data_IF_536401147385
#
_entry.id   IF_536401147385
#
_cell.length_a   1.000
_cell.length_b   1.000
_cell.length_c   1.000
_cell.angle_alpha   90.00
_cell.angle_beta   90.00
_cell.angle_gamma   90.00
#
_symmetry.space_group_name_H-M   'P 1'
#
loop_
_entity.id
_entity.type
_entity.pdbx_description
1 polymer ?
#
# COMPACT_ATOMS: atom_id res chain seq x y z
N UNK A 1 9.98 -3.61 -16.60
CA UNK A 1 8.57 -3.31 -17.71
C UNK A 1 7.21 -3.95 -16.49
N UNK A 2 6.84 -2.18 -15.77
CA UNK A 2 5.72 -2.59 -15.12
C UNK A 2 4.61 -3.15 -15.52
N UNK A 3 4.52 -4.51 -15.12
CA UNK A 3 3.03 -4.98 -15.54
C UNK A 3 1.70 -4.91 -14.52
N UNK A 4 0.85 -4.16 -15.47
CA UNK A 4 -0.27 -3.23 -15.06
C UNK A 4 -1.94 -3.92 -15.29
N UNK A 5 -2.17 -4.30 -14.32
CA UNK A 5 -3.60 -4.65 -14.07
C UNK A 5 -4.02 -6.08 -15.08
N UNK A 6 -4.71 -7.03 -14.12
CA UNK A 6 -5.29 -7.75 -14.44
C UNK A 6 -6.52 -7.56 -13.19
N UNK A 7 -8.06 -6.98 -13.41
CA UNK A 7 -8.80 -7.07 -12.70
C UNK A 7 -9.95 -8.28 -13.83
N UNK A 8 -10.43 -9.31 -12.83
CA UNK A 8 -11.47 -9.87 -13.09
C UNK A 8 -12.09 -9.32 -11.13
N UNK A 9 -13.33 -9.02 -11.27
CA UNK A 9 -14.61 -8.37 -9.71
C UNK A 9 -15.08 -10.07 -10.11
N UNK A 10 -14.31 -11.09 -9.64
CA UNK A 10 -15.09 -11.98 -9.35
C UNK A 10 -15.65 -12.72 -7.62
N UNK A 11 -16.20 -12.77 -7.49
CA UNK A 11 -17.17 -13.04 -6.06
C UNK A 11 -16.30 -12.83 -4.64
N UNK A 12 -14.77 -13.71 -4.87
CA UNK A 12 -14.32 -14.13 -4.02
C UNK A 12 -12.61 -13.60 -3.57
N UNK A 13 -12.35 -12.24 -4.46
CA UNK A 13 -10.93 -11.96 -3.97
C UNK A 13 -10.93 -10.54 -4.43
N UNK A 14 -10.62 -9.56 -3.20
CA UNK A 14 -11.01 -8.62 -3.50
C UNK A 14 -9.56 -7.99 -2.70
N UNK A 15 -8.45 -8.33 -3.55
CA UNK A 15 -6.96 -7.16 -3.44
C UNK A 15 -6.24 -6.78 -4.64
N UNK A 16 -6.15 -5.61 -4.57
CA UNK A 16 -5.06 -4.99 -5.85
C UNK A 16 -3.60 -5.78 -5.03
N UNK A 17 -3.05 -6.06 -6.56
CA UNK A 17 -1.68 -6.21 -6.13
C UNK A 17 -0.76 -5.96 -7.01
N UNK A 18 0.07 -4.81 -6.55
CA UNK A 18 1.15 -3.98 -7.73
C UNK A 18 2.35 -4.96 -7.49
N UNK A 19 3.01 -4.95 -9.04
CA UNK A 19 4.26 -5.82 -9.11
C UNK A 19 4.98 -5.02 -9.51
N UNK A 20 6.25 -4.69 -9.32
CA UNK A 20 7.60 -3.58 -10.03
C UNK A 20 8.44 -4.68 -10.25
N UNK A 21 8.67 -4.63 -11.18
CA UNK A 21 9.60 -5.98 -12.15
C UNK A 21 11.34 -4.81 -12.07
N UNK A 22 12.16 -5.22 -11.68
CA UNK A 22 13.38 -4.74 -11.76
C UNK A 22 14.29 -4.58 -13.21
N UNK A 23 14.79 -3.81 -13.36
CA UNK A 23 15.74 -4.05 -14.53
C UNK A 23 16.90 -5.05 -14.35
N UNK A 24 17.37 -6.00 -15.49
CA UNK A 24 17.97 -7.38 -15.20
C UNK A 24 19.52 -7.31 -14.56
N UNK A 25 19.97 -8.02 -13.47
CA UNK A 25 20.86 -8.13 -13.18
C UNK A 25 21.10 -9.43 -12.42
N UNK A 26 21.64 -10.14 -13.49
CA UNK A 26 23.05 -11.65 -13.47
C UNK A 26 22.89 -12.38 -12.09
N UNK A 27 22.85 -13.53 -12.85
CA UNK A 27 23.49 -14.56 -12.05
C UNK A 27 24.74 -14.90 -11.55
N UNK A 28 24.77 -15.77 -10.50
CA UNK A 28 26.02 -16.22 -9.96
C UNK A 28 25.53 -16.95 -8.70
N UNK A 29 26.13 -18.59 -8.61
CA UNK A 29 26.06 -19.13 -7.65
C UNK A 29 26.74 -19.17 -6.27
N UNK A 30 26.82 -19.87 -5.39
CA UNK A 30 27.55 -20.37 -4.44
C UNK A 30 27.84 -19.61 -2.65
N UNK A 31 27.25 -20.02 -1.93
CA UNK A 31 27.55 -20.21 -0.14
C UNK A 31 28.42 -18.69 0.17
N UNK A 32 27.76 -17.83 0.88
CA UNK A 32 28.05 -17.00 2.47
C UNK A 32 26.82 -16.79 2.55
N UNK A 33 27.53 -16.55 4.22
CA UNK A 33 26.69 -15.60 5.19
C UNK A 33 26.35 -14.43 4.58
N UNK A 34 25.07 -13.84 4.60
CA UNK A 34 24.60 -12.09 4.93
C UNK A 34 24.84 -11.78 3.78
N UNK A 35 24.16 -12.19 2.52
CA UNK A 35 23.99 -11.71 1.64
C UNK A 35 22.56 -10.71 1.73
N UNK A 36 22.21 -9.54 1.30
CA UNK A 36 21.61 -8.58 1.33
C UNK A 36 20.80 -8.69 -0.18
N UNK A 37 20.08 -9.39 0.07
CA UNK A 37 19.26 -9.86 -1.28
C UNK A 37 18.24 -8.57 -1.09
N UNK A 38 18.36 -7.83 -2.21
CA UNK A 38 17.20 -6.47 -2.59
C UNK A 38 16.19 -6.36 -2.18
N UNK A 39 15.99 -5.64 -0.65
CA UNK A 39 14.68 -6.70 -0.01
C UNK A 39 13.42 -5.87 -0.97
N UNK A 40 12.12 -6.48 -1.07
CA UNK A 40 11.01 -5.89 -0.97
C UNK A 40 10.51 -5.36 0.30
N UNK A 41 9.80 -4.31 -0.35
CA UNK A 41 9.06 -3.46 1.01
C UNK A 41 7.31 -3.83 0.49
N UNK A 42 6.89 -3.90 1.37
CA UNK A 42 5.08 -3.74 1.37
C UNK A 42 4.90 -2.77 2.29
N UNK A 43 3.81 -1.92 1.90
CA UNK A 43 3.19 -1.13 2.34
C UNK A 43 1.35 -1.48 2.48
N UNK A 44 0.71 -1.35 3.90
CA UNK A 44 -0.50 -1.76 3.66
C UNK A 44 -1.11 -0.54 3.42
N UNK A 45 -2.39 -0.25 2.47
CA UNK A 45 -3.17 0.88 2.34
C UNK A 45 -4.66 0.53 2.94
N UNK A 46 -5.11 1.16 4.39
CA UNK A 46 -6.06 0.65 5.05
C UNK A 46 -7.32 1.73 4.55
N UNK A 47 -8.18 1.55 4.00
CA UNK A 47 -9.53 2.49 3.67
C UNK A 47 -10.08 2.81 5.18
N UNK A 48 -10.12 4.18 5.97
CA UNK A 48 -10.82 3.99 7.31
C UNK A 48 -11.90 5.37 6.72
N UNK A 49 -12.88 5.21 5.68
CA UNK A 49 -13.70 5.69 5.46
C UNK A 49 -15.05 5.33 6.08
N UNK A 50 -16.46 6.02 5.73
CA UNK A 50 -17.28 5.60 7.19
C UNK A 50 -17.95 4.21 6.14
N UNK A 51 -17.96 3.90 5.08
CA UNK A 51 -18.27 2.93 4.77
C UNK A 51 -17.76 1.51 5.28
N UNK A 52 -16.24 1.41 5.31
CA UNK A 52 -15.02 0.80 6.30
C UNK A 52 -16.16 0.24 8.02
N UNK A 53 -16.99 1.17 8.34
CA UNK A 53 -17.26 1.20 9.81
C UNK A 53 -17.80 -0.18 9.77
N UNK A 54 -17.85 -0.63 11.01
CA UNK A 54 -18.51 -1.83 11.64
C UNK A 54 -17.09 -3.28 11.29
N UNK A 55 -18.07 -4.20 11.35
CA UNK A 55 -17.24 -5.37 10.52
C UNK A 55 -15.90 -5.15 9.50
N UNK A 56 -16.33 -4.56 8.50
CA UNK A 56 -15.40 -3.96 7.46
C UNK A 56 -13.78 -3.66 7.84
N UNK A 57 -13.79 -2.92 9.00
CA UNK A 57 -12.30 -2.51 9.35
C UNK A 57 -11.77 -3.35 10.54
N UNK A 58 -12.80 -3.77 11.47
CA UNK A 58 -12.45 -4.81 12.15
C UNK A 58 -11.97 -6.22 11.93
N UNK A 59 -12.36 -6.71 10.87
CA UNK A 59 -11.64 -7.55 10.10
C UNK A 59 -10.22 -7.23 9.48
N UNK A 60 -10.15 -6.04 8.41
CA UNK A 60 -8.57 -5.62 8.10
C UNK A 60 -8.30 -5.49 9.71
N UNK A 61 -8.59 -5.39 10.73
CA UNK A 61 -7.39 -5.09 11.77
C UNK A 61 -6.89 -6.65 12.31
N UNK A 62 -7.99 -7.30 12.20
CA UNK A 62 -7.39 -8.76 12.86
C UNK A 62 -6.79 -9.13 11.77
N UNK A 63 -6.57 -9.20 10.86
CA UNK A 63 -5.62 -9.85 9.64
C UNK A 63 -4.43 -9.53 9.44
N UNK A 64 -4.34 -8.19 9.98
CA UNK A 64 -2.98 -7.28 9.99
C UNK A 64 -2.53 -7.53 11.44
N UNK A 65 -3.01 -7.61 12.15
CA UNK A 65 -2.48 -8.31 13.66
C UNK A 65 -2.48 -9.77 13.44
N UNK A 66 -2.65 -10.21 12.94
CA UNK A 66 -2.87 -11.80 12.91
C UNK A 66 -0.92 -12.00 11.82
N UNK A 67 -1.02 -11.72 10.51
CA UNK A 67 0.08 -11.10 9.72
C UNK A 67 1.56 -10.57 10.48
N UNK A 68 1.10 -9.62 11.46
CA UNK A 68 2.44 -8.92 12.26
C UNK A 68 2.47 -10.22 13.29
N UNK A 69 1.98 -10.83 14.10
CA UNK A 69 2.12 -11.62 15.30
C UNK A 69 2.99 -13.05 14.55
N UNK A 70 2.48 -13.30 13.42
CA UNK A 70 2.92 -14.39 12.29
C UNK A 70 4.33 -14.29 12.10
N UNK A 71 4.17 -13.28 11.59
CA UNK A 71 5.54 -13.12 10.93
C UNK A 71 6.58 -11.93 11.43
N UNK A 72 5.93 -11.54 12.87
CA UNK A 72 7.16 -10.47 13.42
C UNK A 72 7.61 -9.61 12.21
N UNK A 73 6.71 -8.87 11.07
CA UNK A 73 7.74 -8.26 10.82
C UNK A 73 6.82 -6.84 10.55
N UNK A 74 7.38 -6.17 10.86
CA UNK A 74 7.29 -4.26 11.29
C UNK A 74 6.79 -3.68 9.86
N UNK A 75 5.51 -3.76 8.85
CA UNK A 75 5.24 -3.08 7.81
C UNK A 75 4.66 -1.76 7.51
N UNK A 76 4.38 -0.82 7.11
CA UNK A 76 4.77 0.50 7.15
C UNK A 76 2.92 0.63 7.04
N UNK A 77 1.89 1.22 7.57
CA UNK A 77 0.35 1.03 7.36
C UNK A 77 0.48 2.70 7.30
N UNK A 78 -0.49 2.87 5.83
CA UNK A 78 -0.88 4.00 5.72
C UNK A 78 -2.53 4.24 5.71
N UNK A 79 -3.30 4.46 6.51
CA UNK A 79 -4.87 4.77 6.73
C UNK A 79 -5.11 5.76 5.82
N UNK A 80 -6.48 5.87 5.31
CA UNK A 80 -6.77 6.96 4.88
C UNK A 80 -8.53 7.15 4.62
N UNK A 81 -8.97 8.44 4.76
CA UNK A 81 -10.02 8.65 4.38
C UNK A 81 -10.20 9.87 3.22
N UNK A 82 -10.39 11.14 3.75
CA UNK A 82 -10.25 12.83 3.27
C UNK A 82 -8.46 12.48 3.24
N UNK A 83 -7.78 12.21 4.52
CA UNK A 83 -6.40 12.24 4.62
C UNK A 83 -5.77 10.86 5.04
N UNK A 84 -4.24 11.30 4.79
CA UNK A 84 -3.77 9.67 5.01
C UNK A 84 -2.60 10.62 6.22
N UNK A 85 -2.64 9.42 7.34
CA UNK A 85 -1.66 8.88 8.25
C UNK A 85 -0.71 7.91 7.50
N UNK A 86 0.75 8.14 7.61
CA UNK A 86 1.71 7.63 7.11
C UNK A 86 2.78 6.83 7.95
N UNK A 87 2.07 7.67 9.33
CA UNK A 87 2.98 7.51 10.44
C UNK A 87 2.97 6.23 11.36
N UNK A 88 2.18 5.02 11.04
CA UNK A 88 1.58 3.72 11.40
C UNK A 88 2.29 2.71 11.16
N UNK A 89 2.01 1.50 11.27
CA UNK A 89 3.01 0.32 11.31
C UNK A 89 1.60 -1.12 11.69
N UNK A 90 2.21 -1.92 11.35
CA UNK A 90 1.74 -3.28 12.13
C UNK A 90 2.03 -3.68 13.28
N UNK A 91 2.91 -3.44 14.10
CA UNK A 91 3.20 -3.43 15.28
C UNK A 91 2.82 -2.22 15.70
N UNK A 92 2.61 -0.93 15.56
CA UNK A 92 1.65 -0.19 16.03
C UNK A 92 0.35 -0.20 16.45
N UNK A 93 -0.39 -0.94 15.52
CA UNK A 93 -1.61 -1.20 15.54
C UNK A 93 -1.95 -2.71 15.81
N UNK A 94 -0.94 -3.42 16.50
CA UNK A 94 -1.04 -4.80 17.27
C UNK A 94 -0.72 -4.32 18.62
N UNK A 95 -0.08 -2.96 18.86
CA UNK A 95 -0.16 -2.94 20.65
C UNK A 95 -1.12 -2.08 20.83
N UNK A 96 -1.82 -1.60 20.06
CA UNK A 96 -3.26 -0.37 20.40
C UNK A 96 -3.76 -1.55 20.71
N UNK A 97 -4.89 -0.79 22.28
CA UNK A 97 -6.11 -0.64 22.78
C UNK A 97 -7.02 -0.24 21.84
N UNK A 98 -7.47 -1.55 20.68
CA UNK A 98 -8.40 -0.92 19.63
C UNK A 98 -8.66 -1.26 18.55
N UNK A 99 -8.81 -0.67 17.45
CA UNK A 99 -9.47 -1.00 15.91
C UNK A 99 -9.06 0.32 15.56
N UNK A 100 -8.67 0.66 13.99
CA UNK A 100 -8.99 1.50 13.20
C UNK A 100 -10.10 2.18 13.37
N UNK A 101 -10.02 3.63 13.47
CA UNK A 101 -11.85 3.92 13.70
C UNK A 101 -11.81 4.66 12.17
N UNK A 102 -13.03 4.34 11.59
CA UNK A 102 -13.61 4.43 10.30
C UNK A 102 -14.56 5.41 10.26
N UNK A 103 -14.48 6.87 9.75
CA UNK A 103 -15.62 7.93 9.37
C UNK A 103 -15.04 9.16 8.35
N UNK A 104 -15.95 9.29 7.50
CA UNK A 104 -16.26 10.53 7.14
C UNK A 104 -16.10 9.81 5.54
N UNK A 105 -15.47 10.35 4.29
CA UNK A 105 -15.35 10.27 3.22
C UNK A 105 -13.94 9.22 2.97
N UNK A 106 -14.42 8.74 1.51
CA UNK A 106 -13.15 8.35 0.72
C UNK A 106 -12.31 9.00 -0.44
N UNK A 107 -10.89 9.42 -0.34
CA UNK A 107 -10.30 9.80 -0.88
C UNK A 107 -9.22 9.29 -1.25
N UNK A 108 -8.92 8.36 -2.57
CA UNK A 108 -7.97 8.09 -3.04
C UNK A 108 -6.85 8.69 -3.45
N UNK A 109 -7.24 10.21 -4.07
CA UNK A 109 -6.44 11.36 -4.40
C UNK A 109 -5.30 11.53 -3.18
N UNK A 110 -5.74 11.27 -1.69
CA UNK A 110 -5.34 11.26 -0.57
C UNK A 110 -3.61 10.18 -0.52
N UNK A 111 -4.42 9.31 -0.41
CA UNK A 111 -3.33 7.60 -0.70
C UNK A 111 -2.57 7.77 -1.63
N UNK A 112 -2.80 8.19 -3.02
CA UNK A 112 -2.18 8.40 -4.45
C UNK A 112 -0.60 9.30 -3.78
N UNK A 113 -1.38 10.56 -3.22
CA UNK A 113 -0.37 11.87 -2.98
C UNK A 113 1.25 10.96 -1.97
N UNK A 114 -0.08 10.73 -0.79
CA UNK A 114 0.97 9.46 0.07
C UNK A 114 1.64 9.07 -0.83
N UNK A 115 1.72 7.91 -1.37
CA UNK A 115 2.51 6.65 -2.39
C UNK A 115 3.60 8.27 -2.71
N UNK A 116 2.66 8.86 -3.92
CA UNK A 116 3.85 9.74 -4.63
C UNK A 116 5.33 9.95 -3.50
N UNK A 117 4.85 10.89 -2.60
CA UNK A 117 5.88 11.71 -1.71
C UNK A 117 6.76 10.47 -1.09
N UNK A 118 5.64 9.25 -0.90
CA UNK A 118 6.90 8.53 -0.52
C UNK A 118 7.70 7.59 -1.28
N UNK A 119 7.19 7.54 -2.03
CA UNK A 119 8.25 7.37 -3.25
C UNK A 119 9.60 8.03 -3.71
N UNK A 120 8.88 9.78 -3.84
CA UNK A 120 9.97 10.29 -4.26
C UNK A 120 11.24 10.91 -2.84
N UNK A 121 10.39 10.64 -1.87
CA UNK A 121 11.61 10.60 -0.16
C UNK A 121 12.65 9.49 -0.11
N UNK A 122 11.91 8.12 -0.91
CA UNK A 122 12.73 7.04 -1.20
C UNK A 122 13.47 6.78 -1.99
N UNK A 123 13.48 7.63 -3.03
CA UNK A 123 14.01 7.15 -4.53
C UNK A 123 15.37 6.36 -4.33
N UNK A 124 15.88 6.37 -3.11
CA UNK A 124 17.35 6.17 -3.32
C UNK A 124 17.80 4.93 -2.57
N UNK A 125 16.51 4.11 -1.83
CA UNK A 125 16.36 3.02 -1.67
C UNK A 125 16.23 2.22 -2.65
N UNK A 126 16.15 1.90 -3.64
CA UNK A 126 16.22 1.01 -4.82
C UNK A 126 15.20 -0.14 -4.47
N UNK A 127 14.76 -0.03 -3.37
CA UNK A 127 13.92 -1.32 -3.05
C UNK A 127 12.71 -1.46 -4.23
N UNK A 128 12.45 -2.33 -4.11
CA UNK A 128 10.95 -2.45 -4.91
C UNK A 128 10.40 -2.98 -3.63
N UNK A 129 9.18 -1.61 -3.99
CA UNK A 129 7.50 -1.07 -3.07
C UNK A 129 6.54 -2.07 -3.72
N UNK A 130 5.55 -2.89 -2.83
CA UNK A 130 4.71 -3.13 -3.44
C UNK A 130 3.19 -2.69 -2.09
N UNK A 131 2.47 -2.06 -2.81
CA UNK A 131 1.03 -1.24 -1.80
C UNK A 131 -0.08 -2.25 -2.17
N UNK A 132 -0.31 -2.77 -0.78
CA UNK A 132 -1.48 -3.38 -0.98
C UNK A 132 -2.85 -2.39 -0.04
N UNK A 133 -4.16 -2.11 -1.03
CA UNK A 133 -5.20 -2.01 -0.89
C UNK A 133 -6.12 -2.47 0.08
N UNK A 134 -6.91 -1.98 1.11
CA UNK A 134 -8.05 -2.67 1.81
C UNK A 134 -8.94 -1.63 1.95
N UNK A 135 -9.84 -1.91 1.42
CA UNK A 135 -11.05 -0.96 0.85
C UNK A 135 -12.43 -1.77 0.46
N UNK A 136 -13.37 -1.19 1.01
CA UNK A 136 -14.89 -1.70 0.77
C UNK A 136 -15.52 -0.95 -0.62
N UNK A 137 -14.99 -0.03 -1.31
CA UNK A 137 -15.67 1.07 -2.36
C UNK A 137 -15.34 2.19 -3.02
N UNK A 138 -16.04 2.96 -3.14
CA UNK A 138 -15.40 3.69 -4.47
C UNK A 138 -14.97 5.01 -3.76
N UNK A 139 -13.89 5.94 -4.74
CA UNK A 139 -13.62 7.44 -4.19
C UNK A 139 -15.30 8.43 -4.39
N UNK A 140 -15.16 9.37 -3.50
CA UNK A 140 -15.94 10.39 -3.54
C UNK A 140 -16.02 11.61 -3.96
N UNK A 141 -14.73 11.63 -4.86
CA UNK A 141 -14.64 12.82 -5.78
C UNK A 141 -15.81 12.97 -7.01
N UNK A 142 -16.62 13.55 -6.99
CA UNK A 142 -17.58 13.23 -8.19
C UNK A 142 -17.53 13.65 -9.45
N UNK A 143 -16.53 14.18 -10.07
CA UNK A 143 -16.25 14.97 -10.98
C UNK A 143 -14.50 13.90 -11.37
N UNK A 144 -13.93 13.23 -10.22
CA UNK A 144 -12.48 12.52 -10.55
C UNK A 144 -11.63 13.07 -11.33
N UNK A 145 -11.85 14.73 -10.58
CA UNK A 145 -10.61 15.58 -11.13
C UNK A 145 -9.08 15.53 -10.41
N UNK A 146 -9.83 15.19 -8.80
CA UNK A 146 -8.32 15.18 -8.15
C UNK A 146 -7.90 14.17 -8.01
N UNK A 147 -8.82 13.00 -8.45
CA UNK A 147 -7.83 11.25 -8.29
C UNK A 147 -7.44 11.18 -9.72
N UNK A 148 -7.72 11.99 -10.70
CA UNK A 148 -7.10 11.89 -12.14
C UNK A 148 -6.11 12.13 -12.09
N UNK A 149 -6.27 13.17 -11.41
CA UNK A 149 -4.47 14.46 -10.78
C UNK A 149 -3.73 13.43 -9.99
N UNK A 150 -3.70 12.59 -9.43
CA UNK A 150 -3.28 12.47 -8.66
C UNK A 150 -2.67 11.21 -8.93
N UNK A 151 -3.19 10.46 -9.76
CA UNK A 151 -2.68 9.15 -10.73
C UNK A 151 -2.03 9.69 -11.49
N UNK A 152 -1.83 10.87 -12.64
CA UNK A 152 -0.98 10.96 -13.20
C UNK A 152 0.52 11.45 -12.81
N UNK A 153 0.71 12.21 -11.54
CA UNK A 153 1.53 12.59 -11.01
C UNK A 153 2.03 11.43 -10.74
N UNK A 154 1.50 10.31 -9.99
CA UNK A 154 2.11 8.82 -9.72
C UNK A 154 2.44 8.12 -10.78
N UNK A 155 1.76 8.39 -11.85
CA UNK A 155 2.32 7.41 -12.66
C UNK A 155 4.07 8.40 -13.52
N UNK A 156 4.16 9.82 -13.33
CA UNK A 156 5.20 10.31 -13.63
C UNK A 156 6.35 10.04 -12.67
N UNK A 157 5.92 10.10 -11.59
CA UNK A 157 7.09 9.49 -10.61
C UNK A 157 7.14 8.41 -11.03
N UNK A 158 6.76 7.09 -11.21
CA UNK A 158 6.81 5.62 -11.37
C UNK A 158 7.85 5.91 -12.98
N UNK A 159 7.47 6.20 -14.00
CA UNK A 159 8.05 6.66 -15.02
C UNK A 159 9.73 6.78 -14.92
N UNK A 160 9.82 7.97 -13.58
CA UNK A 160 11.21 8.45 -14.07
C UNK A 160 12.10 7.23 -13.25
N UNK A 161 11.24 6.55 -12.22
CA UNK A 161 12.32 5.63 -11.51
C UNK A 161 12.70 4.78 -12.04
N UNK A 162 11.85 4.12 -13.11
CA UNK A 162 12.62 3.13 -14.07
C UNK A 162 13.68 3.22 -15.11
N UNK A 163 14.45 4.31 -14.76
CA UNK A 163 15.62 4.43 -15.20
C UNK A 163 17.09 3.99 -14.55
#
# INVERSE_FOLDING_TARGET
MAEYFKLPFSNQQRYIEIKLSQPNGSTGGAAATNATTGGSEIICCVDTSGSMAGSPIKNVCEVLRDIYQRTLKDYRLFTYNTQTDTKRTLKTLSEQKGDLQANGGTSFASVFTAIKDYLLQNSSSKKATTFIFMTDGQDNDPQGVALKKSVEMLKLVLSGMTN
#
